data_IF_130708015848
#
_entry.id   IF_130708015848
#
_cell.length_a   1.000
_cell.length_b   1.000
_cell.length_c   1.000
_cell.angle_alpha   90.00
_cell.angle_beta   90.00
_cell.angle_gamma   90.00
#
_symmetry.space_group_name_H-M   'P 1'
#
loop_
_entity.id
_entity.type
_entity.pdbx_description
1 polymer ?
#
# COMPACT_ATOMS: atom_id res chain seq x y z
N UNK A 1 -10.40 8.16 24.75
CA UNK A 1 -10.81 8.11 23.23
C UNK A 1 -9.88 7.84 22.36
N UNK A 2 -9.68 9.26 21.94
CA UNK A 2 -8.68 8.83 20.78
C UNK A 2 -7.06 8.66 21.12
N UNK A 3 -6.47 9.02 22.35
CA UNK A 3 -5.23 8.19 22.94
C UNK A 3 -5.00 7.19 23.10
N UNK A 4 -6.14 6.48 23.52
CA UNK A 4 -6.20 5.19 23.85
C UNK A 4 -6.58 4.13 22.46
N UNK A 5 -7.45 4.38 21.50
CA UNK A 5 -7.05 4.17 20.21
C UNK A 5 -5.55 3.54 19.17
N UNK A 6 -5.28 4.85 19.39
CA UNK A 6 -3.85 5.40 18.96
C UNK A 6 -2.64 4.48 19.68
N UNK A 7 -2.79 4.42 21.02
CA UNK A 7 -1.94 3.52 21.91
C UNK A 7 -2.15 2.02 21.43
N UNK A 8 -3.60 1.81 21.48
CA UNK A 8 -3.62 0.30 21.66
C UNK A 8 -2.99 -0.54 20.07
N UNK A 9 -3.64 0.32 19.05
CA UNK A 9 -3.02 0.09 17.60
C UNK A 9 -1.42 0.20 17.43
N UNK A 10 -0.65 1.24 18.36
CA UNK A 10 0.37 1.26 18.21
C UNK A 10 0.90 -0.19 18.79
N UNK A 11 0.55 -0.75 20.00
CA UNK A 11 1.45 -1.96 20.63
C UNK A 11 0.78 -3.37 19.72
N UNK A 12 -0.49 -3.13 18.39
CA UNK A 12 -0.07 -4.24 17.48
C UNK A 12 0.47 -4.31 16.52
N UNK A 13 0.71 -3.24 16.17
CA UNK A 13 1.62 -3.29 15.11
C UNK A 13 3.08 -2.97 15.50
N UNK A 14 3.21 -2.41 16.73
CA UNK A 14 4.92 -2.37 16.85
C UNK A 14 5.17 -3.19 18.66
N UNK A 15 6.32 -3.90 18.48
CA UNK A 15 6.46 -4.54 19.41
C UNK A 15 7.39 -3.61 20.41
N UNK A 16 8.05 -2.77 19.99
CA UNK A 16 9.24 -1.64 21.23
C UNK A 16 8.53 -0.27 20.10
N UNK A 17 9.07 1.24 21.40
CA UNK A 17 9.25 2.17 21.06
C UNK A 17 9.85 2.76 19.44
N UNK A 18 11.26 1.99 19.49
CA UNK A 18 12.26 2.03 18.78
C UNK A 18 11.41 1.62 17.40
N UNK A 19 10.89 0.76 17.11
CA UNK A 19 10.22 0.61 15.98
C UNK A 19 9.30 1.26 15.54
N UNK A 20 7.71 1.97 16.35
CA UNK A 20 7.71 3.01 15.48
C UNK A 20 7.89 4.39 15.57
N UNK A 21 9.27 4.63 16.13
CA UNK A 21 9.87 5.47 16.03
C UNK A 21 10.77 6.19 14.66
N UNK A 22 11.39 4.52 14.51
CA UNK A 22 12.03 4.43 12.74
C UNK A 22 10.93 4.33 11.71
N UNK A 23 9.53 3.58 11.86
CA UNK A 23 8.54 3.69 10.93
C UNK A 23 7.92 5.28 10.49
N UNK A 24 8.03 5.85 11.61
CA UNK A 24 7.09 7.50 11.56
C UNK A 24 8.10 8.47 11.39
N UNK A 25 9.49 7.75 11.04
CA UNK A 25 11.08 8.64 11.29
C UNK A 25 10.86 9.61 11.96
N UNK A 26 10.78 9.70 13.13
CA UNK A 26 10.48 10.27 14.68
C UNK A 26 11.78 10.06 15.80
N UNK A 27 11.75 10.93 16.60
CA UNK A 27 12.78 10.43 17.79
C UNK A 27 11.53 9.69 18.67
N UNK A 28 12.54 8.92 19.58
CA UNK A 28 11.81 7.32 20.50
C UNK A 28 10.87 8.54 21.44
N UNK A 29 11.34 9.61 21.96
CA UNK A 29 10.76 10.82 23.11
C UNK A 29 9.41 11.03 22.36
N UNK A 30 9.72 11.05 21.20
CA UNK A 30 8.03 11.84 20.58
C UNK A 30 7.10 10.71 20.79
N UNK A 31 7.38 9.52 20.15
CA UNK A 31 6.59 8.05 20.52
C UNK A 31 5.93 8.11 21.72
N UNK A 32 6.58 8.33 22.79
CA UNK A 32 6.90 8.43 24.25
C UNK A 32 5.54 8.86 25.01
N UNK A 33 5.63 10.60 24.27
CA UNK A 33 5.13 11.65 24.44
C UNK A 33 3.66 11.28 24.03
N UNK A 34 3.54 10.81 22.75
CA UNK A 34 2.50 10.66 22.30
C UNK A 34 1.65 9.40 23.15
N UNK A 35 2.16 8.37 23.43
CA UNK A 35 1.58 7.24 24.19
C UNK A 35 1.34 7.94 25.75
N UNK A 36 1.57 8.74 26.03
CA UNK A 36 1.77 8.92 27.98
C UNK A 36 0.58 10.19 27.43
N UNK A 37 0.41 10.77 26.64
CA UNK A 37 -1.01 11.96 26.18
C UNK A 37 -0.14 13.34 26.49
N UNK A 38 0.92 13.26 26.48
CA UNK A 38 1.91 14.52 26.98
C UNK A 38 1.57 15.27 26.11
N UNK A 39 1.85 15.08 25.16
CA UNK A 39 1.31 15.78 23.65
C UNK A 39 0.53 15.29 22.63
N UNK A 40 0.22 16.30 22.18
CA UNK A 40 -1.05 15.71 20.84
C UNK A 40 -0.35 14.92 19.55
N UNK A 41 -1.27 13.76 19.44
CA UNK A 41 -0.45 12.64 18.42
C UNK A 41 -0.61 13.60 17.19
N UNK A 42 0.01 13.63 16.13
CA UNK A 42 0.15 14.21 15.31
C UNK A 42 -0.57 13.53 13.99
N UNK A 43 -2.06 13.88 13.31
CA UNK A 43 -2.72 13.63 12.87
C UNK A 43 -2.24 12.80 11.68
N UNK A 44 -0.96 12.57 11.10
CA UNK A 44 -0.68 11.94 9.92
C UNK A 44 0.19 10.99 10.20
N UNK A 45 0.34 10.83 11.85
CA UNK A 45 1.03 9.60 12.32
C UNK A 45 -0.06 8.26 12.29
N UNK A 46 -1.09 9.03 13.04
CA UNK A 46 -2.49 8.11 13.00
C UNK A 46 -3.19 7.84 11.74
N UNK A 47 -2.76 8.24 10.90
CA UNK A 47 -3.48 7.69 9.67
C UNK A 47 -2.62 6.78 8.78
N UNK A 48 -1.25 7.25 9.39
CA UNK A 48 -0.28 6.07 8.86
C UNK A 48 -0.13 4.51 9.56
N UNK A 49 -0.66 5.03 10.87
CA UNK A 49 -0.63 4.08 11.87
C UNK A 49 -1.96 2.73 11.00
N UNK A 50 -2.97 3.60 11.27
CA UNK A 50 -3.94 2.74 10.15
C UNK A 50 -3.87 2.04 8.63
N UNK A 51 -3.46 2.98 8.00
CA UNK A 51 -2.78 2.79 6.43
C UNK A 51 -2.03 1.67 6.62
N UNK A 52 -1.04 1.48 7.51
CA UNK A 52 0.17 -0.06 7.92
C UNK A 52 -0.76 -0.88 8.81
N UNK A 53 -1.39 -1.13 9.29
CA UNK A 53 -2.80 -1.78 10.40
C UNK A 53 -3.73 -2.40 9.55
N UNK A 54 -4.53 -1.90 8.32
CA UNK A 54 -5.11 -2.03 7.31
C UNK A 54 -4.31 -2.67 6.24
N UNK A 55 -2.78 -3.11 6.22
CA UNK A 55 -2.00 -3.85 5.43
C UNK A 55 -1.84 -3.06 3.82
N UNK A 56 -2.38 -1.81 3.82
CA UNK A 56 -1.87 -1.31 2.55
C UNK A 56 -0.66 -0.73 2.63
N UNK A 57 -0.19 -0.24 3.47
CA UNK A 57 1.55 0.09 3.09
C UNK A 57 2.42 -1.14 3.40
N UNK A 58 2.93 -1.91 3.04
CA UNK A 58 4.32 -2.69 3.06
C UNK A 58 5.57 -1.98 3.61
N UNK A 59 5.72 -1.69 4.23
CA UNK A 59 7.02 -1.62 5.38
C UNK A 59 8.51 -2.21 5.03
N UNK A 60 8.35 -2.98 4.10
CA UNK A 60 9.61 -3.81 4.34
C UNK A 60 10.42 -3.76 2.85
N UNK A 61 11.62 -3.79 2.64
CA UNK A 61 12.20 -3.49 1.54
C UNK A 61 12.30 -4.35 0.32
N UNK A 62 11.76 -5.34 0.76
CA UNK A 62 10.95 -6.69 -0.89
C UNK A 62 10.13 -5.59 -1.77
N UNK A 63 9.49 -4.51 -1.08
CA UNK A 63 8.23 -3.88 -1.99
C UNK A 63 9.38 -2.56 -2.74
N UNK A 64 10.64 -2.15 -2.16
CA UNK A 64 10.96 -1.28 -3.02
C UNK A 64 11.19 -1.36 -4.38
N UNK A 65 10.64 0.01 -4.91
CA UNK A 65 10.79 -0.23 -6.46
C UNK A 65 9.21 -0.14 -6.70
N UNK A 66 8.62 -0.74 -6.17
CA UNK A 66 6.69 -1.08 -6.80
C UNK A 66 6.20 0.18 -6.10
N UNK A 67 5.14 0.04 -7.28
CA UNK A 67 4.62 1.92 -7.25
C UNK A 67 2.90 1.42 -7.61
N UNK A 68 1.71 2.27 -7.44
CA UNK A 68 0.77 2.69 -7.70
C UNK A 68 -0.06 3.83 -8.18
N UNK A 69 -0.50 3.59 -9.83
CA UNK A 69 -0.51 4.96 -10.28
C UNK A 69 -2.53 4.98 -9.90
N UNK A 70 -2.40 6.10 -8.69
CA UNK A 70 -3.87 6.01 -8.55
C UNK A 70 -4.91 6.70 -9.37
N UNK A 71 -4.67 7.46 -10.40
CA UNK A 71 -5.15 7.86 -11.62
C UNK A 71 -5.93 6.43 -12.25
N UNK A 72 -4.88 5.60 -13.13
CA UNK A 72 -5.02 4.38 -13.32
C UNK A 72 -5.55 3.30 -12.57
N UNK A 73 -5.29 3.28 -11.62
CA UNK A 73 -5.63 2.05 -10.49
C UNK A 73 -4.69 0.93 -10.41
N UNK A 74 -3.41 1.40 -11.24
CA UNK A 74 -2.66 -0.20 -11.51
C UNK A 74 -1.30 -0.60 -10.45
N UNK A 75 -0.98 -1.38 -10.39
CA UNK A 75 0.50 -1.64 -9.54
C UNK A 75 1.24 -1.92 -10.94
N UNK A 76 2.31 -1.08 -10.72
CA UNK A 76 3.68 -1.06 -11.25
C UNK A 76 4.59 -1.50 -10.61
N UNK A 77 5.25 -2.43 -11.36
CA UNK A 77 6.77 -3.21 -10.67
C UNK A 77 7.73 -2.09 -10.83
N UNK A 78 8.92 -2.88 -10.16
CA UNK A 78 10.12 -2.22 -10.47
C UNK A 78 10.86 -2.35 -12.09
N UNK A 79 10.33 -3.10 -12.88
CA UNK A 79 10.99 -3.68 -14.05
C UNK A 79 9.83 -3.15 -14.98
N UNK A 80 8.63 -1.86 -14.72
CA UNK A 80 8.32 -1.11 -15.77
C UNK A 80 6.72 -2.15 -15.81
N UNK A 81 6.63 -3.40 -15.36
CA UNK A 81 5.62 -3.99 -16.23
C UNK A 81 4.37 -3.51 -14.76
N UNK A 82 3.25 -3.48 -15.32
CA UNK A 82 1.85 -3.13 -15.11
C UNK A 82 0.54 -4.59 -14.63
N UNK A 83 0.25 -4.31 -14.09
CA UNK A 83 -0.86 -5.12 -13.90
C UNK A 83 -2.22 -4.52 -13.21
N UNK A 84 -3.56 -4.86 -13.07
CA UNK A 84 -4.54 -4.28 -12.27
C UNK A 84 -5.07 -4.92 -11.39
N UNK A 85 -5.89 -4.52 -10.78
CA UNK A 85 -6.05 -5.28 -9.13
C UNK A 85 -6.85 -6.76 -9.24
N UNK A 86 -7.72 -6.30 -10.77
CA UNK A 86 -8.50 -7.98 -11.02
C UNK A 86 -7.16 -8.95 -11.89
N UNK A 87 -6.52 -8.40 -12.25
CA UNK A 87 -5.02 -9.05 -12.94
C UNK A 87 -4.98 -9.75 -11.43
N UNK A 88 -4.39 -9.29 -10.15
CA UNK A 88 -3.95 -9.39 -9.07
C UNK A 88 -4.68 -10.65 -8.64
N UNK A 89 -5.75 -10.54 -8.99
CA UNK A 89 -6.57 -11.10 -7.92
C UNK A 89 -6.90 -12.81 -8.63
N UNK A 90 -6.50 -12.68 -10.06
CA UNK A 90 -6.40 -14.27 -10.41
C UNK A 90 -5.32 -14.35 -10.61
N UNK A 91 -4.10 -13.57 -10.45
CA UNK A 91 -2.73 -13.86 -10.64
C UNK A 91 -2.60 -15.24 -9.51
N UNK A 92 -2.65 -15.30 -8.54
CA UNK A 92 -1.89 -16.62 -8.28
C UNK A 92 -2.13 -17.45 -9.02
N UNK A 93 -3.79 -17.74 -9.14
CA UNK A 93 -3.78 -19.40 -10.27
C UNK A 93 -3.39 -19.07 -11.74
N UNK A 94 -3.04 -18.09 -12.10
CA UNK A 94 -2.44 -17.95 -13.64
C UNK A 94 -1.03 -18.15 -13.21
N UNK A 95 -0.32 -18.17 -11.98
CA UNK A 95 0.76 -18.43 -11.95
C UNK A 95 1.03 -19.81 -11.80
N UNK A 96 0.19 -20.86 -11.09
CA UNK A 96 0.57 -21.90 -10.90
C UNK A 96 0.30 -22.76 -12.19
N UNK A 97 -0.97 -22.40 -12.86
CA UNK A 97 -1.27 -22.85 -14.45
C UNK A 97 0.23 -22.56 -15.51
N UNK A 98 0.35 -21.61 -15.17
CA UNK A 98 1.73 -20.70 -16.12
C UNK A 98 3.26 -22.02 -15.70
N UNK A 99 3.27 -22.53 -14.36
CA UNK A 99 4.55 -23.20 -13.65
C UNK A 99 4.17 -24.33 -14.39
N UNK A 100 2.65 -24.81 -14.38
CA UNK A 100 3.26 -26.15 -15.23
C UNK A 100 3.30 -26.53 -16.39
N UNK A 101 2.73 -25.37 -17.25
CA UNK A 101 2.50 -25.41 -18.97
C UNK A 101 4.78 -25.15 -18.95
N UNK A 102 5.33 -24.62 -18.29
CA UNK A 102 6.49 -23.88 -18.19
C UNK A 102 7.25 -25.81 -18.40
N UNK A 103 6.51 -26.12 -17.42
CA UNK A 103 7.19 -27.96 -16.87
C UNK A 103 7.22 -28.59 -18.35
N UNK A 104 5.91 -28.70 -18.93
CA UNK A 104 5.38 -29.32 -19.83
C UNK A 104 6.00 -28.98 -21.37
N UNK A 105 6.03 -27.94 -21.96
CA UNK A 105 6.96 -26.86 -23.12
C UNK A 105 8.13 -26.30 -23.24
N UNK A 106 7.92 -26.26 -21.87
CA UNK A 106 9.82 -25.18 -21.62
C UNK A 106 8.75 -23.26 -21.57
N UNK A 107 10.27 -22.79 -21.45
CA UNK A 107 10.07 -21.28 -21.77
C UNK A 107 9.95 -20.72 -23.12
N UNK A 108 9.46 -19.38 -22.77
CA UNK A 108 8.94 -18.40 -23.82
C UNK A 108 10.02 -17.71 -23.63
N UNK A 109 11.37 -17.66 -24.86
CA UNK A 109 12.35 -16.62 -24.63
C UNK A 109 12.24 -14.73 -24.37
N UNK A 110 11.38 -15.11 -25.55
CA UNK A 110 11.00 -13.53 -25.82
C UNK A 110 9.42 -13.39 -25.69
N UNK A 111 8.68 -13.17 -24.18
CA UNK A 111 7.17 -12.95 -24.12
C UNK A 111 6.44 -11.56 -24.31
N UNK A 112 5.89 -11.51 -25.18
CA UNK A 112 5.03 -10.07 -25.47
C UNK A 112 4.57 -9.62 -24.02
N UNK A 113 4.94 -8.23 -24.41
CA UNK A 113 4.47 -7.21 -23.09
C UNK A 113 3.13 -6.74 -23.36
N UNK A 114 2.12 -7.03 -22.16
CA UNK A 114 0.71 -6.43 -22.53
C UNK A 114 0.65 -5.65 -21.36
N UNK A 115 0.32 -4.46 -21.82
CA UNK A 115 0.10 -3.08 -20.72
C UNK A 115 -1.27 -3.43 -19.83
N UNK A 116 -1.40 -3.34 -18.67
CA UNK A 116 -2.33 -3.36 -17.44
C UNK A 116 -3.70 -3.38 -18.30
N UNK A 117 -4.65 -4.16 -17.77
CA UNK A 117 -6.34 -4.38 -18.18
C UNK A 117 -6.75 -2.80 -17.36
N UNK A 118 -7.56 -2.20 -18.57
CA UNK A 118 -8.62 -1.21 -17.72
C UNK A 118 -9.33 -1.40 -16.71
N UNK A 119 -9.50 -0.78 -15.66
CA UNK A 119 -10.43 -0.55 -14.48
C UNK A 119 -11.46 -0.14 -15.26
N UNK A 120 -12.46 -1.23 -15.12
CA UNK A 120 -13.69 -0.02 -14.91
C UNK A 120 -14.13 0.20 -14.06
N UNK A 121 -14.87 1.89 -14.22
CA UNK A 121 -15.26 2.01 -13.07
C UNK A 121 -16.10 1.61 -12.00
N UNK A 122 -15.75 1.64 -10.91
CA UNK A 122 -16.61 1.00 -9.51
C UNK A 122 -18.37 0.88 -9.77
N UNK A 123 -18.45 2.00 -9.99
CA UNK A 123 -20.14 2.24 -10.68
C UNK A 123 -20.56 2.93 -11.59
N UNK A 124 -21.57 2.53 -11.79
CA UNK A 124 -22.43 2.95 -13.32
C UNK A 124 -22.91 4.20 -13.15
N UNK A 125 -22.07 5.32 -14.21
CA UNK A 125 -22.40 6.98 -14.04
C UNK A 125 -21.97 7.65 -13.34
N UNK A 126 -20.31 7.67 -13.31
CA UNK A 126 -19.74 8.78 -13.02
C UNK A 126 -19.78 9.48 -11.75
N UNK A 127 -20.73 9.27 -10.66
CA UNK A 127 -20.61 10.15 -9.76
C UNK A 127 -20.03 10.63 -8.40
N UNK A 128 -18.66 9.63 -8.67
CA UNK A 128 -17.84 9.75 -7.18
C UNK A 128 -16.71 10.19 -8.45
N UNK A 129 -16.35 10.98 -9.23
CA UNK A 129 -15.00 11.06 -10.15
C UNK A 129 -13.98 12.47 -9.36
N UNK A 130 -14.64 12.91 -8.33
CA UNK A 130 -13.66 13.96 -7.84
C UNK A 130 -12.56 12.98 -6.42
N UNK A 131 -11.03 13.00 -6.64
CA UNK A 131 -10.49 12.62 -5.98
C UNK A 131 -11.06 13.39 -4.71
N UNK A 132 -10.76 13.12 -3.27
CA UNK A 132 -11.09 13.72 -2.43
C UNK A 132 -10.66 14.95 -1.60
N UNK A 133 -11.09 15.90 -1.90
CA UNK A 133 -10.18 17.12 -1.82
C UNK A 133 -9.30 17.35 -0.91
N UNK A 134 -8.85 16.69 0.16
CA UNK A 134 -8.13 16.55 0.63
C UNK A 134 -7.12 16.01 0.53
N UNK A 135 -6.66 15.15 -0.72
CA UNK A 135 -5.31 15.36 -1.31
C UNK A 135 -4.52 16.55 -1.72
N UNK A 136 -3.14 16.49 -1.03
CA UNK A 136 -2.03 17.37 -1.09
C UNK A 136 -1.78 17.58 -2.58
N UNK A 137 -2.34 18.16 -3.35
CA UNK A 137 -1.87 18.08 -4.88
C UNK A 137 -1.34 19.37 -4.82
N UNK A 138 0.34 18.74 -5.08
CA UNK A 138 1.64 19.79 -5.21
C UNK A 138 1.61 21.27 -5.63
N UNK A 139 0.24 21.68 -6.46
CA UNK A 139 0.33 23.05 -7.29
C UNK A 139 -1.45 23.43 -7.27
N UNK A 140 -1.09 24.47 -7.06
CA UNK A 140 -2.41 25.51 -7.24
C UNK A 140 -1.51 26.23 -8.01
#
# INVERSE_FOLDING_TARGET
>A
MILESFAILYWQEFETIRAGAEFFHVNKVTISRWLNGTVPINPMAEKLLLIKALGYLPNDMRWYGFRIDEKRAVFITPSGREFSPKELESFAHWRDEYTQLVELHGHIEYPKVYPAKENLLPFRGGRRMTAAPWIPTKMK
#
